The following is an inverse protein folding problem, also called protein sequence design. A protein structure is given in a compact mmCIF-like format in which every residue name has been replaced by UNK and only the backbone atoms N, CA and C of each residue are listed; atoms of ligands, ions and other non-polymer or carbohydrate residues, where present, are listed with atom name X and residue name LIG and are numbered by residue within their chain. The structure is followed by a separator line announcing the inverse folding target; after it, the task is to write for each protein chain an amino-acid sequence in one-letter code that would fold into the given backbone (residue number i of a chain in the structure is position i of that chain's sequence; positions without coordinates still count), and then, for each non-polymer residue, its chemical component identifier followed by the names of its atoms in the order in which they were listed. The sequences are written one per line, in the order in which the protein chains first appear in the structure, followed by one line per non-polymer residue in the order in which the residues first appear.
data_IF_902404058841
#
_entry.id   IF_902404058841
#
_cell.length_a   1.000
_cell.length_b   1.000
_cell.length_c   1.000
_cell.angle_alpha   90.00
_cell.angle_beta   90.00
_cell.angle_gamma   90.00
#
_symmetry.space_group_name_H-M   'P 1'
#
loop_
_entity.id
_entity.type
_entity.pdbx_description
1 polymer ?
#
# COMPACT_ATOMS: atom_id res chain seq x y z
N UNK A 1 -11.55 -1.98 8.30
CA UNK A 1 -11.73 -1.91 10.44
C UNK A 1 -12.57 -2.98 10.44
N UNK A 2 -13.69 -3.14 10.08
CA UNK A 2 -14.25 -4.48 11.05
C UNK A 2 -13.25 -5.42 10.94
N UNK A 3 -12.93 -6.49 10.05
CA UNK A 3 -12.01 -7.14 9.56
C UNK A 3 -10.61 -7.29 10.44
N UNK A 4 -10.38 -6.20 10.32
CA UNK A 4 -8.76 -6.14 12.00
C UNK A 4 -9.48 -5.81 13.07
N UNK A 5 -10.73 -5.76 13.24
CA UNK A 5 -11.10 -6.36 14.83
C UNK A 5 -11.33 -7.44 14.84
N UNK A 6 -11.64 -8.67 13.71
CA UNK A 6 -11.69 -9.66 13.88
C UNK A 6 -10.32 -10.37 13.39
N UNK A 7 -9.26 -9.77 14.30
CA UNK A 7 -7.90 -10.26 13.92
C UNK A 7 -7.47 -10.74 12.49
N UNK A 8 -7.68 -9.75 11.88
CA UNK A 8 -7.23 -10.43 10.27
C UNK A 8 -5.73 -9.38 10.55
N UNK A 9 -4.53 -9.92 9.67
CA UNK A 9 -3.50 -9.12 9.82
C UNK A 9 -3.45 -8.21 8.42
N UNK A 10 -2.72 -7.07 8.18
CA UNK A 10 -2.63 -5.84 7.28
C UNK A 10 -2.19 -6.45 5.84
N UNK A 11 -0.95 -7.48 6.06
CA UNK A 11 -0.39 -7.78 4.68
C UNK A 11 -1.28 -8.94 4.40
N UNK A 12 -2.28 -9.34 5.25
CA UNK A 12 -3.23 -10.59 4.23
C UNK A 12 -3.97 -9.60 3.71
N UNK A 13 -4.56 -8.40 4.43
CA UNK A 13 -5.46 -7.49 3.31
C UNK A 13 -5.15 -7.69 2.30
N UNK A 14 -4.69 -6.41 2.46
CA UNK A 14 -3.70 -6.11 0.86
C UNK A 14 -3.11 -7.32 -0.50
N UNK A 15 -2.35 -8.13 0.38
CA UNK A 15 -2.31 -9.27 -0.49
C UNK A 15 -3.16 -10.32 -1.35
N UNK A 16 -4.56 -9.84 -0.35
CA UNK A 16 -6.02 -10.51 -0.99
C UNK A 16 -6.29 -9.62 -2.04
N UNK A 17 -6.21 -8.41 -1.86
CA UNK A 17 -6.68 -7.37 -2.93
C UNK A 17 -5.87 -7.49 -4.22
N UNK A 18 -4.39 -7.56 -3.82
CA UNK A 18 -3.37 -7.81 -5.40
C UNK A 18 -3.77 -8.90 -5.65
N UNK A 19 -4.10 -9.89 -4.98
CA UNK A 19 -4.73 -11.62 -5.54
C UNK A 19 -5.51 -10.89 -6.72
N UNK A 20 -7.11 -10.52 -6.34
CA UNK A 20 -8.07 -10.18 -7.13
C UNK A 20 -7.67 -9.55 -8.30
N UNK A 21 -7.00 -8.19 -7.73
CA UNK A 21 -6.42 -7.78 -8.90
C UNK A 21 -5.92 -8.44 -10.18
N UNK A 22 -4.79 -8.96 -9.78
CA UNK A 22 -3.70 -10.24 -10.54
C UNK A 22 -4.58 -10.77 -11.19
N UNK A 23 -5.97 -11.55 -11.08
CA UNK A 23 -6.83 -12.30 -11.61
C UNK A 23 -7.82 -11.57 -12.64
N UNK A 24 -8.00 -10.49 -12.20
CA UNK A 24 -8.66 -9.11 -13.25
C UNK A 24 -7.70 -9.04 -14.58
N UNK A 25 -6.45 -8.59 -14.16
CA UNK A 25 -6.02 -8.47 -15.37
C UNK A 25 -5.45 -9.47 -16.48
N UNK A 26 -5.59 -10.68 -16.37
CA UNK A 26 -5.79 -12.06 -17.16
C UNK A 26 -6.66 -11.76 -18.17
N UNK A 27 -7.82 -11.23 -18.38
CA UNK A 27 -8.79 -10.41 -19.52
C UNK A 27 -7.83 -9.56 -20.20
N UNK A 28 -7.53 -8.40 -19.57
CA UNK A 28 -7.19 -7.03 -20.33
C UNK A 28 -5.83 -7.16 -21.31
N UNK A 29 -4.56 -8.36 -20.54
CA UNK A 29 -2.98 -8.48 -20.41
C UNK A 29 -3.64 -9.28 -21.83
N UNK A 30 -4.51 -10.61 -21.97
CA UNK A 30 -4.20 -11.56 -22.60
C UNK A 30 -5.13 -10.49 -24.54
N UNK A 31 -6.08 -9.39 -23.96
CA UNK A 31 -6.42 -9.00 -25.04
C UNK A 31 -5.80 -8.22 -25.86
N UNK A 32 -4.27 -7.46 -24.97
CA UNK A 32 -3.38 -6.66 -25.53
C UNK A 32 -2.21 -7.41 -26.59
N UNK A 33 -2.30 -8.82 -25.77
CA UNK A 33 -1.31 -9.55 -26.71
C UNK A 33 -1.87 -9.80 -27.82
N UNK A 34 -3.11 -10.65 -27.99
CA UNK A 34 -3.83 -11.04 -29.35
C UNK A 34 -3.76 -9.76 -30.61
N UNK A 35 -3.49 -8.56 -29.71
CA UNK A 35 -3.62 -7.18 -30.40
C UNK A 35 -2.46 -7.01 -31.18
N UNK A 36 -1.39 -7.14 -30.25
CA UNK A 36 -0.06 -6.78 -30.13
C UNK A 36 0.71 -7.49 -31.26
N UNK A 37 0.45 -9.38 -31.25
CA UNK A 37 0.88 -10.01 -31.61
C UNK A 37 0.19 -11.10 -32.65
N UNK A 38 -1.13 -10.69 -32.82
CA UNK A 38 -1.50 -11.43 -33.92
C UNK A 38 -1.45 -10.96 -34.78
N UNK A 39 -1.70 -11.32 -36.54
CA UNK A 39 -1.81 -10.12 -37.88
C UNK A 39 -3.21 -9.98 -37.72
N UNK A 40 -3.46 -9.15 -37.23
CA UNK A 40 -5.14 -8.71 -37.29
C UNK A 40 -5.73 -7.81 -38.70
N UNK A 41 -4.44 -7.40 -39.17
CA UNK A 41 -4.38 -6.30 -39.91
C UNK A 41 -3.67 -7.07 -41.58
N UNK A 42 -3.98 -6.38 -42.60
CA UNK A 42 -3.45 -7.15 -43.99
C UNK A 42 -1.88 -6.29 -44.16
N UNK A 43 -1.50 -5.44 -42.79
CA UNK A 43 -0.48 -4.59 -42.66
C UNK A 43 0.54 -5.66 -41.94
N UNK A 44 0.06 -6.28 -41.18
CA UNK A 44 0.45 -7.75 -40.22
C UNK A 44 0.53 -7.33 -39.04
N UNK A 45 1.63 -8.27 -38.34
CA UNK A 45 1.25 -8.04 -36.88
C UNK A 45 2.02 -6.38 -35.83
N UNK A 46 1.59 -5.68 -35.41
CA UNK A 46 2.52 -4.61 -34.75
C UNK A 46 3.86 -5.15 -34.27
N UNK A 47 4.05 -6.27 -33.37
CA UNK A 47 5.55 -6.94 -33.19
C UNK A 47 5.32 -8.32 -34.12
N UNK A 48 5.83 -8.24 -35.27
CA UNK A 48 6.21 -9.01 -36.20
C UNK A 48 7.48 -9.86 -36.28
N UNK A 49 8.40 -9.39 -35.74
CA UNK A 49 9.59 -9.65 -35.63
C UNK A 49 10.05 -10.38 -33.84
N UNK A 50 9.40 -9.65 -33.15
CA UNK A 50 9.45 -9.63 -31.75
C UNK A 50 9.08 -11.12 -30.79
N UNK A 51 9.52 -11.39 -29.66
CA UNK A 51 9.15 -12.55 -29.26
C UNK A 51 7.54 -12.05 -28.28
N UNK A 52 6.48 -13.24 -28.58
CA UNK A 52 5.46 -12.74 -27.99
C UNK A 52 5.06 -13.03 -26.35
N UNK A 53 6.11 -13.46 -26.01
CA UNK A 53 6.50 -14.20 -24.86
C UNK A 53 6.47 -12.91 -24.11
N UNK A 54 7.93 -12.66 -24.53
CA UNK A 54 9.12 -11.35 -24.05
C UNK A 54 7.89 -9.96 -23.79
N UNK A 55 7.23 -10.24 -24.41
CA UNK A 55 6.02 -9.04 -25.03
C UNK A 55 5.03 -9.09 -23.90
N UNK A 56 4.35 -10.09 -23.58
CA UNK A 56 3.45 -10.35 -22.39
C UNK A 56 4.52 -10.10 -21.43
N UNK A 57 5.72 -10.98 -20.63
CA UNK A 57 5.62 -10.19 -19.62
C UNK A 57 5.94 -8.94 -19.33
N UNK A 58 6.55 -8.35 -20.57
CA UNK A 58 6.57 -6.55 -20.40
C UNK A 58 5.13 -6.27 -19.95
N UNK A 59 3.94 -6.33 -20.84
CA UNK A 59 2.52 -6.00 -20.21
C UNK A 59 2.02 -6.19 -18.80
N UNK A 60 2.47 -7.59 -18.30
CA UNK A 60 2.18 -8.04 -17.17
C UNK A 60 3.21 -7.76 -16.10
N UNK A 61 4.36 -6.96 -16.37
CA UNK A 61 5.36 -5.85 -14.96
C UNK A 61 4.29 -4.86 -14.97
N UNK A 62 4.40 -4.54 -16.32
CA UNK A 62 3.55 -3.26 -16.27
C UNK A 62 2.13 -2.80 -15.21
N UNK A 63 2.08 -4.02 -15.55
CA UNK A 63 0.41 -4.23 -14.71
C UNK A 63 0.35 -4.22 -13.79
N UNK A 64 1.50 -4.55 -13.17
CA UNK A 64 1.40 -5.11 -11.65
C UNK A 64 2.04 -3.67 -11.02
N UNK A 65 2.88 -3.54 -11.72
CA UNK A 65 3.63 -1.95 -11.19
C UNK A 65 2.27 -1.13 -10.89
N UNK A 66 1.49 -0.83 -11.98
CA UNK A 66 0.48 -0.03 -12.39
C UNK A 66 -0.54 0.06 -11.24
N UNK A 67 -0.95 -0.90 -10.89
CA UNK A 67 -1.46 -1.27 -9.18
C UNK A 67 -1.13 -1.06 -8.15
N UNK A 68 0.11 -1.54 -7.90
CA UNK A 68 1.30 -1.13 -6.88
C UNK A 68 1.20 0.31 -6.77
N UNK A 69 1.42 1.10 -7.65
CA UNK A 69 1.15 2.27 -7.83
C UNK A 69 -0.24 3.07 -7.71
N UNK A 70 -1.78 2.56 -7.97
CA UNK A 70 -2.91 2.97 -7.70
C UNK A 70 -3.19 2.59 -6.18
N UNK A 71 -2.53 1.50 -5.64
CA UNK A 71 -2.68 1.02 -4.20
C UNK A 71 -2.42 2.29 -3.78
N UNK A 72 -0.93 2.98 -4.01
CA UNK A 72 -0.51 3.41 -2.81
C UNK A 72 -1.01 4.76 -2.81
N UNK A 73 -1.40 5.35 -4.31
CA UNK A 73 -2.54 6.93 -4.59
C UNK A 73 -3.80 6.39 -3.40
N UNK A 74 -4.01 5.53 -3.26
CA UNK A 74 -5.55 5.29 -2.80
C UNK A 74 -5.16 5.45 -0.93
N UNK A 75 -3.78 5.42 -0.56
CA UNK A 75 -4.24 5.36 0.97
C UNK A 75 -4.16 7.18 1.20
N UNK A 76 -3.94 7.80 0.73
CA UNK A 76 -3.94 9.36 1.01
C UNK A 76 -5.30 9.83 0.92
N UNK A 77 -6.48 9.14 0.38
CA UNK A 77 -7.68 9.56 0.17
C UNK A 77 -9.07 8.70 0.90
N UNK A 78 -9.48 9.33 2.35
CA UNK A 78 -10.57 8.67 2.90
C UNK A 78 -11.66 8.57 2.16
N UNK A 79 -11.95 9.56 1.44
CA UNK A 79 -13.21 9.48 0.55
C UNK A 79 -13.14 9.17 -0.71
N UNK A 80 -14.00 8.06 -1.60
CA UNK A 80 -14.02 7.74 -2.54
C UNK A 80 -14.11 8.84 -4.01
N UNK A 81 -15.47 9.76 -3.29
CA UNK A 81 -15.47 10.45 -3.94
C UNK A 81 -14.81 11.72 -4.40
N UNK A 82 -13.83 12.22 -3.94
CA UNK A 82 -12.26 13.05 -3.77
C UNK A 82 -11.39 12.03 -4.58
N UNK A 83 -11.46 10.89 -4.52
CA UNK A 83 -10.45 9.75 -4.67
C UNK A 83 -10.19 9.68 -6.45
N UNK A 84 -11.35 9.44 -6.98
CA UNK A 84 -11.66 9.35 -8.33
C UNK A 84 -10.91 9.94 -9.18
N UNK A 85 -11.67 11.61 -9.56
CA UNK A 85 -11.37 12.45 -10.24
C UNK A 85 -9.89 13.03 -10.17
N UNK A 86 -9.19 12.73 -8.59
CA UNK A 86 -7.96 13.18 -8.44
C UNK A 86 -7.14 12.09 -9.02
N UNK A 87 -7.67 10.10 -8.85
CA UNK A 87 -6.90 9.47 -9.80
C UNK A 87 -6.66 10.00 -10.84
N UNK A 88 -8.13 9.77 -11.42
CA UNK A 88 -8.24 10.10 -13.18
C UNK A 88 -7.32 11.29 -13.69
N UNK A 89 -6.84 12.66 -12.87
CA UNK A 89 -5.99 13.32 -13.59
C UNK A 89 -4.55 13.25 -13.30
N UNK A 90 -4.10 12.25 -11.80
CA UNK A 90 -2.90 11.68 -11.89
C UNK A 90 -2.40 11.00 -12.93
N UNK A 91 -3.38 10.23 -13.28
CA UNK A 91 -3.45 9.35 -14.72
C UNK A 91 -2.74 10.11 -15.74
N UNK A 92 -3.86 10.97 -15.84
CA UNK A 92 -3.62 11.88 -17.16
C UNK A 92 -2.06 12.44 -17.16
N UNK A 93 -1.62 13.28 -15.97
CA UNK A 93 -0.51 13.88 -15.99
C UNK A 93 0.52 12.85 -16.09
N UNK A 94 0.38 11.82 -15.69
CA UNK A 94 1.84 10.78 -15.36
C UNK A 94 1.83 10.16 -16.92
N UNK A 95 1.08 10.42 -17.64
CA UNK A 95 0.28 9.82 -19.31
C UNK A 95 0.86 10.73 -20.09
N UNK A 96 1.17 12.15 -19.81
CA UNK A 96 1.13 13.62 -20.91
C UNK A 96 2.66 13.80 -20.51
N UNK A 97 3.33 13.61 -19.32
CA UNK A 97 4.62 13.93 -18.92
C UNK A 97 5.85 13.29 -19.66
N UNK A 98 5.53 12.05 -19.92
CA UNK A 98 6.85 11.56 -20.62
C UNK A 98 6.66 11.99 -22.26
N UNK A 99 5.27 12.52 -22.52
CA UNK A 99 5.14 12.43 -24.30
C UNK A 99 5.63 13.82 -24.29
N UNK A 100 5.64 14.77 -23.19
CA UNK A 100 6.06 16.51 -23.25
C UNK A 100 7.40 16.35 -22.96
N UNK A 101 8.04 15.51 -22.04
CA UNK A 101 9.41 15.21 -21.81
C UNK A 101 10.07 15.31 -23.43
N UNK A 102 10.44 13.88 -23.36
CA UNK A 102 10.94 13.55 -24.70
C UNK A 102 10.77 14.24 -26.08
N UNK A 103 9.04 14.99 -26.12
CA UNK A 103 9.07 16.21 -27.48
C UNK A 103 10.31 17.58 -26.99
N UNK A 104 10.12 17.96 -25.53
CA UNK A 104 10.84 19.04 -25.56
C UNK A 104 12.19 19.00 -25.52
N UNK A 105 12.49 17.71 -25.09
CA UNK A 105 14.13 17.43 -25.87
C UNK A 105 14.94 17.22 -27.34
N UNK A 106 13.63 16.69 -27.77
CA UNK A 106 14.03 16.35 -29.23
C UNK A 106 13.52 18.02 -30.07
N UNK A 107 13.41 19.35 -29.73
CA UNK A 107 13.40 20.08 -29.87
C UNK A 107 14.14 21.23 -29.23
N UNK A 108 14.81 20.96 -28.11
CA UNK A 108 15.92 21.72 -27.73
C UNK A 108 17.18 21.65 -28.19
N UNK A 109 17.73 20.38 -29.10
CA UNK A 109 19.11 20.39 -29.16
C UNK A 109 19.63 20.13 -30.88
N UNK A 110 18.99 19.45 -31.09
CA UNK A 110 18.61 19.26 -33.63
C UNK A 110 19.30 18.45 -33.06
N UNK A 111 19.89 17.16 -32.20
CA UNK A 111 20.32 16.03 -31.97
C UNK A 111 19.83 15.31 -31.16
N UNK A 112 19.75 13.62 -31.63
CA UNK A 112 18.64 12.97 -30.48
C UNK A 112 19.51 12.78 -29.27
N UNK A 113 19.47 13.95 -28.43
CA UNK A 113 19.99 14.15 -27.31
C UNK A 113 19.26 13.73 -25.97
N UNK A 114 19.09 12.33 -25.56
CA UNK A 114 19.10 11.72 -24.57
C UNK A 114 19.42 12.88 -22.70
N UNK A 115 18.05 12.66 -22.77
CA UNK A 115 17.88 12.34 -20.99
C UNK A 115 19.16 11.42 -20.63
N UNK A 116 19.83 12.31 -19.49
CA UNK A 116 20.62 11.24 -19.18
C UNK A 116 20.07 9.55 -18.25
N UNK A 117 20.98 8.62 -18.72
CA UNK A 117 20.42 7.63 -18.25
C UNK A 117 19.78 7.43 -16.88
N UNK A 118 20.60 8.02 -15.98
CA UNK A 118 20.21 8.26 -14.81
C UNK A 118 18.63 8.86 -14.21
N UNK A 119 18.18 9.78 -15.05
CA UNK A 119 17.35 10.50 -15.33
C UNK A 119 15.90 9.96 -15.78
N UNK A 120 16.39 9.18 -17.22
CA UNK A 120 15.47 8.21 -17.88
C UNK A 120 14.91 7.31 -16.74
N UNK A 121 16.10 6.39 -16.09
CA UNK A 121 15.93 5.27 -14.76
C UNK A 121 15.09 6.61 -13.46
N UNK A 122 15.42 7.43 -13.42
CA UNK A 122 14.55 7.93 -12.35
C UNK A 122 12.97 8.67 -12.42
N UNK A 123 12.94 8.69 -14.08
CA UNK A 123 11.37 9.18 -14.84
C UNK A 123 10.67 7.63 -14.69
N UNK A 124 11.15 6.31 -14.65
CA UNK A 124 10.85 5.32 -15.53
C UNK A 124 10.06 4.56 -13.48
N UNK A 125 10.75 5.28 -12.47
CA UNK A 125 9.85 5.32 -11.26
C UNK A 125 7.93 5.42 -11.24
N UNK A 126 7.74 6.60 -12.04
CA UNK A 126 6.70 6.62 -12.90
C UNK A 126 6.31 5.48 -13.60
N UNK A 127 5.27 4.43 -13.53
CA UNK A 127 4.99 3.09 -13.91
C UNK A 127 4.79 3.52 -15.59
N UNK A 128 3.81 4.64 -16.06
CA UNK A 128 3.45 4.86 -17.13
C UNK A 128 4.50 5.47 -18.17
N UNK A 129 6.04 6.28 -17.29
CA UNK A 129 6.76 6.65 -17.94
C UNK A 129 7.95 5.12 -18.61
N UNK A 130 8.19 3.92 -17.27
CA UNK A 130 8.28 2.87 -17.77
C UNK A 130 7.73 2.06 -19.12
N UNK A 131 6.87 2.19 -19.13
CA UNK A 131 5.83 1.85 -20.24
C UNK A 131 6.00 2.43 -21.68
N UNK A 132 5.93 3.83 -21.79
CA UNK A 132 6.36 4.66 -22.78
C UNK A 132 7.96 4.19 -23.19
N UNK A 133 9.02 4.09 -22.02
CA UNK A 133 9.89 4.08 -22.69
C UNK A 133 10.24 2.28 -23.31
N UNK A 134 9.65 1.54 -22.77
CA UNK A 134 9.66 -0.08 -22.79
C UNK A 134 9.10 0.02 -24.33
N UNK A 135 8.33 0.78 -24.66
CA UNK A 135 7.31 0.37 -25.90
C UNK A 135 8.17 1.08 -27.40
N UNK A 136 9.07 2.14 -26.81
CA UNK A 136 10.22 2.64 -27.47
C UNK A 136 10.93 2.41 -27.94
N UNK A 137 10.94 1.60 -26.71
CA UNK A 137 12.73 0.34 -27.23
C UNK A 137 12.12 -0.59 -28.29
N UNK A 138 11.07 -1.39 -28.02
CA UNK A 138 10.52 -2.05 -28.47
C UNK A 138 10.63 -2.36 -29.97
N UNK A 139 9.80 -0.73 -30.41
CA UNK A 139 9.41 -0.45 -31.80
C UNK A 139 10.98 0.16 -32.34
N UNK A 140 11.85 0.61 -31.67
CA UNK A 140 13.18 0.61 -32.31
C UNK A 140 14.13 -0.58 -32.72
N UNK A 141 13.71 -1.60 -32.19
CA UNK A 141 14.01 -2.95 -32.87
C UNK A 141 13.49 -3.47 -33.45
N UNK A 142 11.73 -3.41 -33.51
CA UNK A 142 10.69 -3.73 -34.17
C UNK A 142 11.23 -3.11 -36.17
N UNK A 143 11.66 -1.73 -35.62
CA UNK A 143 12.01 -0.73 -37.12
C UNK A 143 13.50 -1.04 -37.76
N UNK A 144 13.99 -1.69 -36.75
CA UNK A 144 15.08 -2.56 -37.80
C UNK A 144 15.12 -3.71 -38.08
N UNK A 145 13.82 -4.46 -38.41
CA UNK A 145 13.16 -5.94 -38.25
C UNK A 145 14.26 -7.28 -37.94
N UNK A 146 15.01 -6.63 -36.97
CA UNK A 146 15.36 -7.76 -35.50
C UNK A 146 14.42 -8.14 -34.68
N UNK A 147 13.74 -7.13 -34.37
CA UNK A 147 11.86 -7.39 -33.36
C UNK A 147 13.22 -7.45 -31.58
N UNK A 148 12.36 -7.48 -30.78
CA UNK A 148 13.15 -7.45 -29.53
C UNK A 148 12.59 -9.06 -29.09
N UNK A 149 14.41 -9.47 -28.81
CA UNK A 149 14.49 -11.18 -28.65
C UNK A 149 15.45 -11.21 -27.04
N UNK A 150 15.62 -12.33 -27.00
CA UNK A 150 16.18 -12.52 -25.24
C UNK A 150 17.57 -12.08 -25.41
N UNK A 151 18.30 -12.18 -26.62
CA UNK A 151 19.30 -12.29 -27.06
C UNK A 151 20.20 -10.71 -26.99
N UNK A 152 19.18 -9.31 -27.65
CA UNK A 152 19.06 -8.55 -27.44
C UNK A 152 18.61 -7.59 -26.61
N UNK A 153 18.28 -8.61 -25.45
CA UNK A 153 17.38 -7.41 -24.20
C UNK A 153 18.41 -6.67 -23.51
N UNK A 154 19.57 -7.32 -23.16
CA UNK A 154 20.87 -5.96 -23.14
C UNK A 154 21.43 -4.65 -23.54
N UNK A 155 21.24 -4.90 -25.02
CA UNK A 155 21.45 -4.03 -25.96
C UNK A 155 20.71 -2.79 -26.07
N UNK A 156 21.49 -1.81 -26.24
CA UNK A 156 20.44 -0.46 -26.06
C UNK A 156 20.49 -0.21 -27.60
N UNK A 157 18.80 0.36 -27.79
CA UNK A 157 18.37 0.20 -29.49
C UNK A 157 19.27 1.59 -29.61
N UNK A 158 19.69 3.17 -28.71
CA UNK A 158 20.12 4.08 -29.53
C UNK A 158 21.85 4.31 -28.73
N UNK A 159 22.48 4.85 -30.04
CA UNK A 159 23.90 4.81 -30.12
C UNK A 159 24.13 5.74 -28.56
N UNK A 160 23.24 6.80 -28.04
CA UNK A 160 23.66 7.30 -27.06
C UNK A 160 22.92 7.31 -26.03
N UNK A 161 21.50 6.88 -25.84
CA UNK A 161 20.54 5.95 -24.86
C UNK A 161 21.11 5.05 -24.36
N UNK A 162 21.94 5.01 -22.66
CA UNK A 162 22.06 3.23 -22.76
C UNK A 162 20.64 2.87 -21.86
N UNK A 163 19.47 3.02 -22.01
CA UNK A 163 18.71 2.07 -21.23
C UNK A 163 18.35 1.17 -22.25
N UNK A 164 17.85 -0.34 -21.57
CA UNK A 164 18.11 -1.57 -22.44
C UNK A 164 16.74 -2.12 -21.95
N UNK A 165 16.01 -2.94 -22.65
CA UNK A 165 14.88 -3.44 -21.77
C UNK A 165 15.26 -3.84 -20.68
N UNK A 166 16.22 -4.63 -20.46
CA UNK A 166 16.37 -5.05 -18.91
C UNK A 166 16.42 -4.02 -17.69
N UNK A 167 16.66 -3.42 -18.22
CA UNK A 167 16.71 -1.85 -17.01
C UNK A 167 15.09 -1.38 -16.88
N UNK A 168 14.64 -1.81 -18.35
CA UNK A 168 13.07 -0.85 -18.00
C UNK A 168 12.30 -2.29 -16.72
N UNK A 169 12.68 -3.44 -17.43
CA UNK A 169 12.36 -4.21 -16.08
C UNK A 169 12.39 -4.10 -15.08
N UNK A 170 13.85 -4.46 -14.84
CA UNK A 170 14.37 -4.35 -13.32
C UNK A 170 13.51 -2.97 -12.64
N UNK A 171 13.31 -2.30 -12.99
CA UNK A 171 12.42 -1.21 -13.02
C UNK A 171 11.14 -1.24 -12.29
N UNK A 172 10.25 -1.83 -13.32
CA UNK A 172 9.14 -2.07 -13.30
C UNK A 172 8.92 -3.40 -12.16
N UNK A 173 10.02 -4.24 -11.62
CA UNK A 173 9.86 -5.20 -10.71
C UNK A 173 10.41 -4.40 -9.38
N UNK A 174 11.43 -3.30 -9.30
CA UNK A 174 11.24 -2.33 -8.27
C UNK A 174 10.18 -1.60 -7.81
N UNK A 175 9.41 -1.56 -8.76
CA UNK A 175 7.93 -0.20 -8.46
C UNK A 175 7.35 -0.85 -7.73
N UNK A 176 7.15 -2.37 -8.28
CA UNK A 176 6.16 -2.97 -7.46
C UNK A 176 6.35 -3.21 -6.25
N UNK A 177 7.72 -3.73 -6.02
CA UNK A 177 7.90 -3.79 -4.87
C UNK A 177 7.82 -2.51 -3.84
N UNK A 178 8.75 -1.50 -3.79
CA UNK A 178 8.59 -0.12 -3.84
C UNK A 178 7.37 0.46 -3.03
N UNK A 179 6.41 0.84 -3.94
CA UNK A 179 5.34 1.21 -4.09
C UNK A 179 4.12 0.42 -3.11
N UNK A 180 4.72 -0.99 -3.38
CA UNK A 180 3.63 -1.99 -1.78
C UNK A 180 4.23 -1.68 -0.80
N UNK A 181 5.56 -1.68 -0.25
CA UNK A 181 5.81 -1.31 0.96
C UNK A 181 5.55 0.13 1.15
N UNK A 182 5.17 0.63 0.60
CA UNK A 182 4.82 2.09 1.00
C UNK A 182 3.48 2.46 1.18
N UNK A 183 2.65 1.22 0.22
CA UNK A 183 1.28 1.09 0.59
C UNK A 183 0.89 0.80 2.15
N UNK A 184 1.87 -0.33 2.27
CA UNK A 184 1.62 -1.14 3.77
C UNK A 184 2.24 0.31 4.70
N UNK A 185 3.13 1.00 4.22
CA UNK A 185 3.61 2.24 5.33
C UNK A 185 2.51 3.08 5.53
N UNK A 186 1.98 3.67 4.24
CA UNK A 186 1.04 4.61 4.92
C UNK A 186 -0.33 4.25 5.44
N UNK A 187 -0.55 2.85 5.42
CA UNK A 187 -1.55 2.14 5.91
C UNK A 187 -1.71 2.28 7.57
N UNK A 188 -0.15 2.02 7.85
CA UNK A 188 0.00 2.07 9.05
C UNK A 188 0.02 3.14 10.07
N UNK A 189 0.34 4.69 8.95
CA UNK A 189 0.39 6.27 9.74
C UNK A 189 -1.24 6.42 9.56
N UNK A 190 -1.91 6.32 9.00
CA UNK A 190 -3.19 6.73 8.57
C UNK A 190 -4.67 5.52 8.72
N UNK A 191 -4.34 4.99 10.14
CA UNK A 191 -5.78 3.63 10.16
C UNK A 191 -6.80 4.56 10.02
N UNK A 192 -7.56 4.81 8.90
CA UNK A 192 -9.14 5.10 8.85
C UNK A 192 -9.54 6.09 10.15
N UNK A 193 -10.67 5.78 10.41
CA UNK A 193 -11.60 6.29 11.04
C UNK A 193 -11.87 6.09 12.33
N UNK A 194 -11.23 4.78 12.53
CA UNK A 194 -11.44 4.24 14.32
C UNK A 194 -10.22 3.86 14.33
N UNK A 195 -9.11 3.54 13.65
CA UNK A 195 -7.80 3.37 13.83
C UNK A 195 -6.67 4.26 14.64
N UNK A 196 -5.49 4.11 15.51
CA UNK A 196 -4.89 5.17 16.11
C UNK A 196 -3.73 4.87 15.16
N UNK A 197 -3.05 6.17 15.03
CA UNK A 197 -2.05 6.50 13.79
C UNK A 197 -1.12 6.12 14.52
N UNK A 198 0.20 5.48 14.01
CA UNK A 198 1.74 5.27 14.34
C UNK A 198 1.96 6.33 13.59
N UNK A 199 3.32 6.81 14.94
CA UNK A 199 4.06 8.11 14.37
C UNK A 199 4.80 8.14 12.75
N UNK A 200 4.96 9.17 12.41
CA UNK A 200 5.85 8.73 10.83
C UNK A 200 7.24 7.95 11.18
N UNK A 201 7.86 8.45 11.77
CA UNK A 201 9.25 7.61 12.13
C UNK A 201 8.77 6.28 12.71
N UNK A 202 7.96 5.24 13.26
CA UNK A 202 7.64 4.12 13.45
C UNK A 202 8.56 3.33 12.82
N UNK A 203 8.88 3.17 12.27
CA UNK A 203 10.09 2.16 11.69
C UNK A 203 11.22 2.17 12.13
N UNK A 204 11.58 3.27 12.33
CA UNK A 204 13.09 3.59 12.96
C UNK A 204 12.65 3.56 14.62
N UNK A 205 11.68 3.10 15.51
CA UNK A 205 11.40 2.59 17.10
C UNK A 205 11.87 0.80 17.15
N UNK A 206 12.81 0.89 17.86
CA UNK A 206 12.82 -0.43 17.76
C UNK A 206 12.32 -1.09 18.96
N UNK A 207 11.09 -0.71 19.14
CA UNK A 207 9.81 -0.84 19.91
C UNK A 207 8.96 -1.65 19.02
N UNK A 208 9.20 -1.41 17.94
CA UNK A 208 8.06 -2.05 16.56
C UNK A 208 8.74 -3.28 16.39
N UNK A 209 10.04 -3.29 16.03
CA UNK A 209 10.59 -4.40 15.39
C UNK A 209 10.70 -5.72 16.74
N UNK A 210 11.09 -5.27 18.24
CA UNK A 210 10.62 -5.53 19.57
C UNK A 210 9.97 -5.25 19.93
N UNK A 211 8.51 -5.81 20.17
CA UNK A 211 7.81 -5.64 20.47
C UNK A 211 7.81 -6.24 21.69
N UNK A 212 8.20 -4.63 23.13
CA UNK A 212 8.36 -5.37 24.17
C UNK A 212 7.19 -6.19 24.65
N UNK A 213 6.94 -7.80 24.98
CA UNK A 213 6.21 -8.19 25.49
C UNK A 213 5.94 -7.55 26.86
N UNK A 214 4.64 -6.97 27.25
CA UNK A 214 3.99 -6.63 28.30
C UNK A 214 4.37 -8.00 28.94
N UNK A 215 4.73 -7.94 30.20
CA UNK A 215 4.75 -8.62 30.84
C UNK A 215 3.79 -8.69 31.63
N UNK A 216 2.14 -9.12 31.45
CA UNK A 216 1.43 -9.11 32.02
C UNK A 216 1.91 -10.16 33.53
N UNK A 217 2.10 -9.26 34.24
CA UNK A 217 2.37 -9.91 35.82
C UNK A 217 1.28 -10.81 36.14
N UNK A 218 1.43 -11.79 36.15
CA UNK A 218 0.38 -12.88 36.25
C UNK A 218 0.94 -13.14 37.92
N UNK A 219 1.18 -11.61 38.64
CA UNK A 219 1.12 -11.38 40.30
C UNK A 219 0.39 -10.72 40.37
N UNK A 220 -0.70 -10.12 40.02
CA UNK A 220 -1.62 -8.93 40.05
C UNK A 220 -3.02 -9.74 40.59
N UNK A 221 -2.83 -11.13 40.68
CA UNK A 221 -4.10 -11.79 41.68
C UNK A 221 -3.90 -11.20 42.76
N UNK A 222 -2.84 -10.67 43.45
CA UNK A 222 -2.69 -10.63 45.32
C UNK A 222 -2.55 -8.72 45.39
N UNK A 223 -2.40 -7.77 43.98
CA UNK A 223 -2.45 -6.46 44.03
C UNK A 223 -3.83 -5.94 43.51
N UNK A 224 -4.29 -6.57 42.86
CA UNK A 224 -6.28 -6.19 43.08
C UNK A 224 -7.00 -6.35 43.54
N UNK A 225 -6.20 -7.63 44.62
CA UNK A 225 -7.01 -7.87 45.78
C UNK A 225 -6.67 -6.89 47.28
N UNK A 226 -5.83 -6.17 46.71
CA UNK A 226 -5.55 -4.71 47.88
C UNK A 226 -6.02 -3.49 47.43
N UNK A 227 -6.63 -3.34 46.12
CA UNK A 227 -7.48 -2.03 45.57
C UNK A 227 -8.79 -2.06 45.77
N UNK A 228 -9.23 -3.37 46.00
CA UNK A 228 -10.86 -3.82 46.06
C UNK A 228 -11.23 -3.54 47.69
N UNK A 229 -10.00 -3.51 48.54
CA UNK A 229 -9.92 -4.11 49.97
C UNK A 229 -10.77 -2.46 50.59
N UNK A 230 -10.65 -1.38 49.70
CA UNK A 230 -11.22 -0.13 49.80
C UNK A 230 -12.52 -0.60 49.51
N UNK A 231 -14.03 -0.54 50.51
CA UNK A 231 -15.37 -0.73 50.07
C UNK A 231 -15.61 0.90 49.90
N UNK A 232 -15.84 0.58 48.39
CA UNK A 232 -16.08 2.15 47.18
C UNK A 232 -17.25 1.73 47.80
N UNK A 233 -17.99 3.01 47.88
CA UNK A 233 -19.85 2.84 47.67
C UNK A 233 -20.21 3.13 46.53
N UNK A 234 -19.61 3.16 45.64
CA UNK A 234 -19.96 3.39 44.11
C UNK A 234 -19.88 2.01 43.14
N UNK A 235 -19.49 0.60 43.95
CA UNK A 235 -19.21 -0.27 43.52
C UNK A 235 -20.52 -1.55 43.91
N UNK A 236 -20.38 -2.44 43.17
CA UNK A 236 -21.41 -3.44 43.41
C UNK A 236 -20.67 -4.69 43.85
N UNK A 237 -20.81 -5.55 44.84
CA UNK A 237 -20.27 -6.55 45.11
C UNK A 237 -20.10 -7.38 43.93
N UNK A 238 -19.21 -7.77 43.85
CA UNK A 238 -18.59 -8.88 42.81
C UNK A 238 -19.95 -10.40 42.53
N UNK A 239 -20.56 -10.49 41.41
CA UNK A 239 -21.36 -12.00 41.59
C UNK A 239 -21.10 -13.13 41.27
N UNK A 240 -20.60 -14.52 42.79
CA UNK A 240 -19.85 -15.25 42.86
C UNK A 240 -20.37 -16.22 41.78
N UNK A 241 -21.41 -16.14 41.19
CA UNK A 241 -22.71 -17.42 40.77
C UNK A 241 -22.40 -17.22 39.36
N UNK A 242 -21.76 -16.02 38.68
CA UNK A 242 -21.23 -15.26 37.03
C UNK A 242 -19.82 -15.70 36.81
N UNK A 243 -19.57 -16.22 35.48
CA UNK A 243 -18.38 -16.08 34.64
C UNK A 243 -18.85 -14.82 34.06
N UNK A 244 -17.34 -14.30 34.46
CA UNK A 244 -16.75 -12.99 33.04
C UNK A 244 -16.43 -13.58 31.86
N UNK A 245 -17.26 -12.97 31.09
CA UNK A 245 -17.23 -12.80 30.09
C UNK A 245 -15.92 -11.81 29.11
N UNK A 246 -15.76 -10.67 29.76
CA UNK A 246 -14.80 -9.58 29.48
C UNK A 246 -14.04 -9.34 30.84
N UNK A 247 -12.94 -9.70 31.11
CA UNK A 247 -12.50 -9.34 32.03
C UNK A 247 -11.28 -8.05 31.97
N UNK A 248 -11.13 -6.88 32.04
CA UNK A 248 -10.64 -5.66 32.16
C UNK A 248 -9.97 -5.25 33.44
N UNK A 249 -8.51 -4.83 33.43
CA UNK A 249 -7.99 -5.02 34.67
C UNK A 249 -7.07 -3.68 34.92
N UNK A 250 -6.50 -3.25 35.38
CA UNK A 250 -5.88 -1.17 35.13
C UNK A 250 -5.67 -0.90 33.93
N UNK A 251 -6.95 -0.68 33.25
CA UNK A 251 -6.73 -0.11 31.58
C UNK A 251 -6.32 1.00 31.51
N UNK A 252 -5.37 1.49 31.06
CA UNK A 252 -4.50 2.77 31.25
C UNK A 252 -4.33 3.33 29.39
N UNK A 253 -5.52 4.52 29.19
CA UNK A 253 -4.81 4.67 27.94
C UNK A 253 -4.86 6.33 27.58
N UNK A 254 -3.45 6.64 26.69
CA UNK A 254 -2.88 8.38 26.58
C UNK A 254 -3.18 8.35 25.19
N UNK A 255 -3.36 9.39 25.02
CA UNK A 255 -3.28 10.42 23.93
C UNK A 255 -2.40 11.00 23.70
N UNK A 256 -1.68 11.73 23.02
CA UNK A 256 -0.66 12.41 22.77
C UNK A 256 -0.92 13.57 21.80
N UNK A 257 -1.14 14.90 21.83
CA UNK A 257 -1.74 16.11 21.32
C UNK A 257 -0.98 17.16 21.20
N UNK A 258 -1.01 18.01 20.42
CA UNK A 258 0.08 19.14 19.68
C UNK A 258 -0.41 19.82 21.69
N UNK A 259 -1.34 19.78 21.93
CA UNK A 259 -1.38 20.50 23.42
C UNK A 259 -0.95 19.54 24.31
N UNK A 260 -0.36 18.82 24.49
CA UNK A 260 0.32 18.03 25.43
C UNK A 260 0.09 16.24 25.46
N UNK A 261 -0.07 15.64 26.82
CA UNK A 261 -0.33 14.51 26.99
C UNK A 261 -2.31 14.40 27.95
N UNK A 262 -2.59 13.89 27.09
CA UNK A 262 -4.24 13.42 27.34
C UNK A 262 -4.07 12.37 27.78
N UNK A 263 -5.04 12.13 29.27
CA UNK A 263 -5.04 10.38 29.35
C UNK A 263 -6.42 10.34 29.80
N UNK A 264 -6.85 9.31 28.59
CA UNK A 264 -8.53 9.23 28.44
C UNK A 264 -9.17 7.88 28.98
N UNK A 265 -8.34 7.49 29.58
CA UNK A 265 -8.80 6.12 30.36
C UNK A 265 -7.42 6.13 31.79
N UNK A 266 -7.65 5.85 33.08
CA UNK A 266 -6.81 5.55 34.07
C UNK A 266 -6.97 4.70 34.96
N UNK A 267 -6.66 4.07 34.88
CA UNK A 267 -7.04 2.73 35.93
C UNK A 267 -8.30 1.59 36.04
N UNK A 268 -8.74 1.47 34.74
CA UNK A 268 -10.00 1.09 34.67
C UNK A 268 -10.16 -0.24 34.99
N UNK A 269 -10.80 -0.71 35.93
CA UNK A 269 -11.34 -2.32 36.05
C UNK A 269 -12.71 -2.66 35.67
N UNK A 270 -12.81 -3.46 35.12
CA UNK A 270 -14.40 -3.54 34.87
C UNK A 270 -14.18 -5.06 34.40
N UNK A 271 -15.26 -6.03 34.91
CA UNK A 271 -15.81 -7.30 34.46
C UNK A 271 -17.44 -6.83 34.29
N UNK A 272 -17.40 -7.72 32.80
CA UNK A 272 -18.83 -7.70 32.07
C UNK A 272 -19.01 -9.35 32.21
N UNK A 273 -20.12 -9.71 33.19
CA UNK A 273 -20.59 -10.81 32.71
C UNK A 273 -21.65 -11.48 31.78
N UNK A 274 -21.19 -12.86 31.40
CA UNK A 274 -22.18 -13.92 30.48
C UNK A 274 -23.14 -13.24 30.67
N UNK A 275 -23.82 -13.78 29.58
CA UNK A 275 -25.69 -13.52 29.97
C UNK A 275 -26.41 -12.09 30.40
N UNK A 276 -25.27 -11.09 30.62
CA UNK A 276 -25.90 -9.74 31.20
C UNK A 276 -25.88 -8.76 29.67
N UNK A 277 -26.29 -7.56 30.19
CA UNK A 277 -26.03 -6.32 28.95
C UNK A 277 -25.18 -5.16 29.80
N UNK A 278 -24.32 -5.01 29.26
CA UNK A 278 -23.81 -3.96 30.18
C UNK A 278 -23.48 -2.64 29.37
N UNK A 279 -23.88 -1.93 29.84
CA UNK A 279 -23.68 -0.36 29.39
C UNK A 279 -22.61 0.91 30.05
N UNK A 280 -22.10 1.62 29.16
CA UNK A 280 -21.20 2.07 29.82
C UNK A 280 -21.85 3.47 29.63
N UNK A 281 -21.99 4.40 30.16
CA UNK A 281 -22.86 6.06 30.73
C UNK A 281 -21.93 7.00 31.39
N UNK A 282 -21.77 7.87 31.02
CA UNK A 282 -20.88 9.11 31.62
C UNK A 282 -21.17 10.68 30.82
N UNK A 283 -20.63 11.43 30.97
CA UNK A 283 -20.21 12.70 30.34
C UNK A 283 -19.63 12.25 29.17
N UNK A 284 -19.88 13.25 27.51
CA UNK A 284 -18.69 13.66 26.59
C UNK A 284 -17.37 14.11 27.54
N UNK A 285 -16.79 13.27 26.87
CA UNK A 285 -15.16 12.79 27.32
C UNK A 285 -14.43 11.91 28.27
N UNK A 286 -15.67 11.25 28.78
CA UNK A 286 -15.47 9.97 30.31
C UNK A 286 -14.84 8.86 29.68
N UNK A 287 -13.75 8.61 28.47
CA UNK A 287 -13.35 7.93 27.79
C UNK A 287 -14.24 6.52 27.40
N UNK A 288 -15.69 6.49 27.27
CA UNK A 288 -16.70 5.44 26.80
C UNK A 288 -16.25 4.73 25.79
N UNK A 289 -15.85 5.08 24.74
CA UNK A 289 -15.28 5.09 23.11
C UNK A 289 -14.13 5.00 23.20
N UNK A 290 -13.27 5.37 23.98
CA UNK A 290 -11.90 4.73 24.24
C UNK A 290 -11.94 3.34 24.87
N UNK A 291 -12.66 3.34 25.77
CA UNK A 291 -12.75 2.39 26.37
C UNK A 291 -13.21 0.93 25.85
N UNK A 292 -14.26 0.87 24.82
CA UNK A 292 -14.64 0.57 23.86
C UNK A 292 -13.97 0.05 23.01
N UNK A 293 -12.69 1.02 22.31
CA UNK A 293 -12.22 0.25 21.23
C UNK A 293 -10.92 0.31 21.51
N UNK A 294 -10.38 -0.40 22.62
CA UNK A 294 -9.40 -0.89 22.79
C UNK A 294 -9.60 -2.70 23.37
#
# INVERSE_FOLDING_TARGET
ELMKMMGMSRVLYWSSWLLSCIVSLIIPITIAIIICVAPISSDGAIYGHSDGLLIAIFYILFALSFISFSFFVTTFFDRLLKTIPVGILLMLMTYMAPTFSLNLWNVSDGVEGTVGNSESLALCLMPNMAMVYGVRVAFAFEGRGVGLQWKNMNQAPYLNDGMTMTSVFLMLVFDTVFYMILTLYMDTIKPGKYGVPAPIYFPFQLSYWFPKKSKVNAKSDSASASILAGKNQFFEDEPQHLQAGIDIANLRKVFWSLEGKKVAVDGLSLKAYRSQITALLGHNGAGKTTTMSI
#
